data_IF_686293917553
#
_entry.id   IF_686293917553
#
_cell.length_a   1.000
_cell.length_b   1.000
_cell.length_c   1.000
_cell.angle_alpha   90.00
_cell.angle_beta   90.00
_cell.angle_gamma   90.00
#
_symmetry.space_group_name_H-M   'P 1'
#
loop_
_entity.id
_entity.type
_entity.pdbx_description
1 polymer ?
#
# COMPACT_ATOMS: atom_id res chain seq x y z
N UNK A 1 -10.26 8.86 8.47
CA UNK A 1 -10.70 8.79 7.38
C UNK A 1 -11.97 9.52 7.01
N UNK A 2 -13.54 8.74 7.14
CA UNK A 2 -14.56 9.13 7.10
C UNK A 2 -15.04 10.40 7.99
N UNK A 3 -14.90 10.88 9.10
CA UNK A 3 -14.62 12.16 9.86
C UNK A 3 -14.22 13.07 9.46
N UNK A 4 -13.31 12.83 8.44
CA UNK A 4 -11.96 13.87 7.83
C UNK A 4 -12.89 14.49 6.80
N UNK A 5 -13.86 14.23 6.28
CA UNK A 5 -14.46 14.12 5.34
C UNK A 5 -13.90 13.59 3.47
N UNK A 6 -13.22 12.49 3.64
CA UNK A 6 -13.17 12.17 2.30
C UNK A 6 -14.17 11.02 2.05
N UNK A 7 -14.56 11.16 0.62
CA UNK A 7 -15.34 11.17 -0.13
C UNK A 7 -15.50 9.54 -0.61
N UNK A 8 -14.69 9.18 -0.51
CA UNK A 8 -14.58 7.39 -0.99
C UNK A 8 -13.83 6.54 -0.05
N UNK A 9 -13.55 4.90 0.19
CA UNK A 9 -12.35 4.46 0.53
C UNK A 9 -12.27 3.56 -0.95
N UNK A 10 -10.90 3.14 -0.73
CA UNK A 10 -10.79 1.96 -1.71
C UNK A 10 -9.83 0.52 -1.11
N UNK A 11 -10.38 -0.06 -1.21
CA UNK A 11 -9.80 -1.61 -0.80
C UNK A 11 -9.55 -2.77 -1.84
N UNK A 12 -8.51 -3.23 -1.58
CA UNK A 12 -7.93 -4.63 -2.43
C UNK A 12 -8.91 -5.55 -2.69
N UNK A 13 -9.26 -6.06 -1.71
CA UNK A 13 -10.54 -7.32 -2.15
C UNK A 13 -11.49 -7.26 -0.85
N UNK A 14 -12.77 -7.98 -1.17
CA UNK A 14 -14.46 -7.87 -0.97
C UNK A 14 -13.96 -8.02 1.36
N UNK A 15 -13.22 -8.84 1.53
CA UNK A 15 -13.40 -9.25 3.02
C UNK A 15 -12.39 -7.78 3.44
N UNK A 16 -11.72 -7.43 3.14
CA UNK A 16 -11.59 -5.55 3.62
C UNK A 16 -12.69 -4.67 3.95
N UNK A 17 -13.57 -4.82 2.72
CA UNK A 17 -14.82 -3.85 3.03
C UNK A 17 -15.90 -4.15 3.66
N UNK A 18 -16.09 -5.65 4.01
CA UNK A 18 -16.64 -6.33 5.01
C UNK A 18 -16.28 -5.89 6.70
N UNK A 19 -14.95 -6.15 6.07
CA UNK A 19 -14.58 -5.77 7.88
C UNK A 19 -14.23 -4.02 8.08
N UNK A 20 -14.57 -3.43 7.17
CA UNK A 20 -14.91 -1.86 7.47
C UNK A 20 -16.33 -1.54 7.94
N UNK A 21 -17.14 -2.03 7.06
CA UNK A 21 -18.55 -1.79 7.36
C UNK A 21 -18.88 -2.56 8.84
N UNK A 22 -18.47 -4.30 9.64
CA UNK A 22 -18.59 -4.51 10.48
C UNK A 22 -18.02 -3.67 11.76
N UNK A 23 -17.17 -2.93 11.16
CA UNK A 23 -16.57 -1.17 12.50
C UNK A 23 -17.47 -0.03 11.99
N UNK A 24 -18.70 -0.15 11.44
CA UNK A 24 -19.35 1.06 11.17
C UNK A 24 -19.14 1.85 10.49
N UNK A 25 -18.11 1.56 9.44
CA UNK A 25 -17.70 2.67 8.10
C UNK A 25 -19.12 2.36 7.07
N UNK A 26 -19.92 3.68 7.21
CA UNK A 26 -20.87 3.66 6.28
C UNK A 26 -20.65 4.37 4.85
N UNK A 27 -19.39 5.24 4.48
CA UNK A 27 -19.03 5.72 3.15
C UNK A 27 -19.03 4.62 2.39
N UNK A 28 -19.08 5.51 1.39
CA UNK A 28 -18.99 4.31 -0.43
C UNK A 28 -17.38 4.17 -0.29
N UNK A 29 -17.48 2.38 -0.56
CA UNK A 29 -15.94 1.51 -0.90
C UNK A 29 -16.32 0.58 -2.02
N UNK A 30 -14.75 1.50 -2.54
CA UNK A 30 -14.55 0.66 -4.15
C UNK A 30 -13.70 -0.30 -3.41
N UNK A 31 -14.11 -1.64 -4.55
CA UNK A 31 -12.68 -2.79 -4.11
C UNK A 31 -12.34 -2.87 -5.71
N UNK A 32 -10.94 -2.98 -5.64
CA UNK A 32 -10.31 -3.06 -6.36
C UNK A 32 -9.92 -4.14 -7.60
N UNK A 33 -10.21 -5.36 -6.70
CA UNK A 33 -10.13 -6.90 -7.20
C UNK A 33 -11.06 -7.34 -6.53
N UNK A 34 -12.51 -6.72 -7.19
CA UNK A 34 -13.91 -7.42 -7.75
C UNK A 34 -13.59 -8.74 -8.37
N UNK A 35 -14.20 -9.78 -7.93
CA UNK A 35 -13.72 -10.97 -8.52
C UNK A 35 -15.44 -11.99 -8.53
N UNK A 36 -16.07 -12.59 -9.31
CA UNK A 36 -17.11 -13.61 -9.03
C UNK A 36 -17.68 -13.82 -7.79
N UNK A 37 -16.74 -14.40 -7.20
CA UNK A 37 -17.00 -15.03 -6.58
C UNK A 37 -17.12 -14.25 -5.05
N UNK A 38 -16.91 -12.71 -4.96
CA UNK A 38 -17.08 -11.80 -4.17
C UNK A 38 -18.66 -11.17 -4.37
N UNK A 39 -19.21 -11.18 -5.50
CA UNK A 39 -20.24 -9.92 -5.80
C UNK A 39 -21.41 -10.04 -5.12
N UNK A 40 -21.88 -11.66 -4.32
CA UNK A 40 -23.32 -11.56 -3.63
C UNK A 40 -22.83 -11.03 -2.19
N UNK A 41 -21.52 -11.17 -1.65
CA UNK A 41 -21.16 -10.44 -0.27
C UNK A 41 -20.22 -9.09 -0.91
N UNK A 42 -20.43 -8.57 -1.67
CA UNK A 42 -19.92 -7.33 -1.66
C UNK A 42 -21.50 -6.63 -1.85
N UNK A 43 -22.13 -6.77 -2.76
CA UNK A 43 -24.03 -6.74 -3.05
C UNK A 43 -24.87 -6.21 -1.15
N UNK A 44 -24.08 -7.74 -0.87
CA UNK A 44 -25.07 -7.60 0.67
C UNK A 44 -24.32 -6.51 1.71
N UNK A 45 -23.10 -6.06 1.36
CA UNK A 45 -22.40 -4.97 2.28
C UNK A 45 -22.13 -3.70 1.53
N UNK A 46 -22.70 -3.46 0.28
CA UNK A 46 -23.19 -2.25 0.07
C UNK A 46 -21.59 -1.45 -0.87
N UNK A 47 -20.88 -2.75 -1.17
CA UNK A 47 -19.36 -2.42 -1.70
C UNK A 47 -19.70 -2.19 -3.34
N UNK A 48 -18.72 -1.17 -3.51
CA UNK A 48 -18.93 -0.96 -4.95
C UNK A 48 -17.75 -1.35 -6.16
N UNK A 49 -18.03 -2.57 -7.41
CA UNK A 49 -16.37 -2.84 -7.90
C UNK A 49 -15.82 -1.86 -8.74
N UNK A 50 -14.76 -2.04 -8.99
CA UNK A 50 -14.26 -2.07 -9.92
C UNK A 50 -14.65 -2.86 -11.29
N UNK A 51 -14.99 -2.74 -12.15
CA UNK A 51 -15.25 -3.35 -13.29
C UNK A 51 -13.67 -2.87 -14.60
N UNK A 52 -13.31 -3.62 -14.88
CA UNK A 52 -12.10 -3.86 -16.20
C UNK A 52 -12.64 -4.22 -17.21
N UNK A 53 -13.22 -5.46 -17.52
CA UNK A 53 -13.53 -6.28 -18.41
C UNK A 53 -15.29 -6.46 -18.90
N UNK A 54 -15.70 -6.58 -19.96
CA UNK A 54 -17.07 -6.97 -20.24
C UNK A 54 -17.36 -8.14 -19.82
N UNK A 55 -17.00 -9.02 -18.94
CA UNK A 55 -17.45 -10.75 -18.90
C UNK A 55 -17.52 -10.53 -17.04
N UNK A 56 -16.58 -9.40 -16.50
CA UNK A 56 -17.06 -8.92 -14.80
C UNK A 56 -17.83 -7.82 -14.91
N UNK A 57 -18.28 -7.05 -15.89
CA UNK A 57 -19.58 -6.23 -15.93
C UNK A 57 -20.71 -6.87 -16.15
N UNK A 58 -20.89 -7.80 -16.84
CA UNK A 58 -21.47 -9.10 -17.16
C UNK A 58 -22.19 -9.59 -16.10
N UNK A 59 -21.32 -10.39 -15.25
CA UNK A 59 -21.26 -11.57 -14.15
C UNK A 59 -21.60 -10.43 -13.11
N UNK A 60 -21.50 -9.35 -13.13
CA UNK A 60 -21.93 -8.43 -12.07
C UNK A 60 -23.23 -7.90 -12.14
N UNK A 61 -23.34 -7.79 -13.85
CA UNK A 61 -25.39 -7.61 -13.58
C UNK A 61 -26.28 -8.39 -13.26
N UNK A 62 -25.12 -9.58 -13.94
CA UNK A 62 -26.20 -10.78 -13.26
C UNK A 62 -26.63 -11.08 -11.75
N UNK A 63 -25.60 -10.30 -10.98
CA UNK A 63 -25.23 -11.08 -9.63
C UNK A 63 -26.44 -9.55 -8.90
N UNK A 64 -26.44 -8.28 -9.55
CA UNK A 64 -27.16 -7.32 -9.35
C UNK A 64 -28.80 -7.64 -9.60
N UNK A 65 -28.78 -8.77 -10.34
CA UNK A 65 -30.30 -9.01 -10.67
C UNK A 65 -31.25 -10.16 -9.91
N UNK A 66 -29.94 -11.14 -9.50
CA UNK A 66 -30.59 -12.20 -9.18
C UNK A 66 -30.50 -11.72 -7.38
N UNK A 67 -30.15 -9.93 -7.10
CA UNK A 67 -30.13 -9.78 -5.80
C UNK A 67 -31.30 -8.87 -5.48
N UNK A 68 -31.42 -8.59 -6.70
CA UNK A 68 -33.40 -7.83 -7.24
C UNK A 68 -32.83 -6.46 -6.63
N UNK A 69 -32.14 -6.12 -6.65
CA UNK A 69 -31.08 -4.31 -6.99
C UNK A 69 -31.23 -3.68 -8.20
N UNK A 70 -30.87 -2.61 -8.53
CA UNK A 70 -30.91 -2.25 -10.02
C UNK A 70 -30.01 -0.93 -9.68
N UNK A 71 -29.12 -0.06 -10.91
CA UNK A 71 -28.80 0.60 -10.70
C UNK A 71 -27.51 0.51 -9.54
N UNK A 72 -27.03 -0.06 -9.55
CA UNK A 72 -25.71 -0.62 -8.79
C UNK A 72 -24.91 0.55 -8.94
N UNK A 73 -24.26 0.58 -8.14
CA UNK A 73 -22.71 1.75 -8.07
C UNK A 73 -21.85 0.71 -9.13
N UNK A 74 -20.73 1.09 -9.97
CA UNK A 74 -19.57 0.94 -10.20
C UNK A 74 -18.51 1.56 -10.62
N UNK A 75 -17.38 1.24 -10.50
CA UNK A 75 -15.72 2.13 -11.29
C UNK A 75 -15.49 1.61 -12.30
N UNK A 76 -15.72 1.83 -13.10
CA UNK A 76 -15.10 1.28 -14.91
C UNK A 76 -13.38 1.77 -14.60
N UNK A 77 -12.81 0.75 -15.13
CA UNK A 77 -11.48 0.83 -15.36
C UNK A 77 -11.12 0.73 -16.50
N UNK A 78 -10.25 2.19 -17.14
CA UNK A 78 -9.70 1.93 -18.36
C UNK A 78 -7.73 1.68 -18.41
N UNK A 79 -7.44 0.92 -18.71
CA UNK A 79 -5.85 0.98 -19.35
C UNK A 79 -5.76 2.03 -20.34
N UNK A 80 -4.63 2.71 -19.35
CA UNK A 80 -3.89 3.78 -20.49
C UNK A 80 -2.18 3.24 -20.54
N UNK A 81 -2.10 2.11 -20.01
CA UNK A 81 -0.52 2.29 -20.07
C UNK A 81 0.05 1.32 -19.68
N UNK A 82 -1.02 1.29 -17.85
CA UNK A 82 -0.19 0.10 -17.01
C UNK A 82 -0.43 -1.45 -16.90
N UNK A 83 -1.39 -2.02 -18.31
CA UNK A 83 -1.36 -3.05 -19.03
C UNK A 83 -1.15 -4.12 -17.60
N UNK A 84 -2.33 -3.76 -16.68
CA UNK A 84 -2.39 -4.50 -15.55
C UNK A 84 -4.12 -5.24 -15.54
N UNK A 85 -4.62 -4.17 -15.90
CA UNK A 85 -6.65 -4.64 -15.94
C UNK A 85 -7.19 -3.28 -16.53
N UNK A 86 -8.39 -3.33 -17.22
CA UNK A 86 -8.94 -1.91 -17.86
C UNK A 86 -9.26 -2.50 -19.53
N UNK A 87 -10.49 -1.46 -19.65
CA UNK A 87 -10.72 -1.24 -21.21
C UNK A 87 -9.79 -0.78 -21.51
N UNK A 88 -9.57 -0.94 -22.79
CA UNK A 88 -8.47 -0.15 -23.99
C UNK A 88 -9.07 0.51 -24.59
N UNK A 89 -8.23 1.37 -25.54
CA UNK A 89 -9.21 2.62 -26.44
C UNK A 89 -9.97 1.81 -27.29
N UNK A 90 -9.67 0.82 -27.75
CA UNK A 90 -10.47 0.26 -29.20
C UNK A 90 -11.88 -0.53 -28.72
N UNK A 91 -11.86 -0.20 -27.24
CA UNK A 91 -13.22 -1.01 -27.07
C UNK A 91 -13.97 -0.12 -26.02
N UNK A 92 -13.90 1.07 -26.10
CA UNK A 92 -15.05 2.45 -25.41
C UNK A 92 -15.99 2.43 -26.31
N UNK A 93 -16.00 2.48 -27.18
CA UNK A 93 -17.43 2.74 -28.05
C UNK A 93 -18.05 1.08 -27.78
N UNK A 94 -17.83 0.54 -27.61
CA UNK A 94 -18.82 -1.02 -27.41
C UNK A 94 -19.25 -0.77 -25.91
N UNK A 95 -17.83 -0.18 -24.86
CA UNK A 95 -18.21 -0.63 -23.52
C UNK A 95 -19.57 0.80 -23.18
N UNK A 96 -19.66 1.93 -24.07
CA UNK A 96 -20.78 2.64 -23.99
C UNK A 96 -22.06 2.35 -24.21
N UNK A 97 -22.17 1.63 -25.22
CA UNK A 97 -22.86 0.44 -25.70
C UNK A 97 -23.68 -0.44 -24.87
N UNK A 98 -22.74 -1.30 -24.25
CA UNK A 98 -22.85 -2.08 -23.29
C UNK A 98 -23.31 -1.58 -21.95
N UNK A 99 -23.39 -0.26 -21.16
CA UNK A 99 -23.34 0.16 -20.60
C UNK A 99 -24.70 0.60 -20.16
N UNK A 100 -25.25 1.46 -21.47
CA UNK A 100 -26.59 1.72 -21.82
C UNK A 100 -27.29 0.59 -21.76
N UNK A 101 -27.22 -0.78 -22.47
CA UNK A 101 -28.28 -1.78 -22.31
C UNK A 101 -28.19 -2.51 -20.97
N UNK A 102 -26.83 -2.38 -20.03
CA UNK A 102 -27.06 -2.70 -18.71
C UNK A 102 -27.74 -1.90 -17.57
N UNK A 103 -28.78 -1.67 -17.35
CA UNK A 103 -29.64 -0.83 -16.49
C UNK A 103 -29.26 -1.21 -14.94
N UNK A 104 -28.91 -2.72 -14.86
CA UNK A 104 -28.94 -2.96 -13.50
C UNK A 104 -27.17 -2.37 -12.86
N UNK A 105 -26.65 -1.84 -13.59
CA UNK A 105 -25.55 -0.82 -13.14
C UNK A 105 -25.36 0.50 -13.29
N UNK A 106 -25.05 0.94 -12.31
CA UNK A 106 -24.67 2.72 -12.87
C UNK A 106 -23.32 2.98 -12.32
N UNK A 107 -22.60 3.53 -13.65
CA UNK A 107 -20.91 4.10 -13.77
C UNK A 107 -20.96 5.18 -12.56
N UNK A 108 -20.61 4.68 -11.43
CA UNK A 108 -20.34 5.96 -10.64
C UNK A 108 -18.96 6.86 -10.88
N UNK A 109 -17.71 6.41 -11.22
CA UNK A 109 -16.36 6.65 -11.27
C UNK A 109 -15.94 5.77 -12.72
N UNK A 110 -14.82 6.55 -13.89
CA UNK A 110 -14.25 6.16 -14.46
C UNK A 110 -12.89 6.19 -14.23
N UNK A 111 -12.01 5.33 -14.35
CA UNK A 111 -10.43 5.36 -13.48
C UNK A 111 -9.74 4.56 -14.47
N UNK A 112 -8.39 5.51 -14.60
CA UNK A 112 -7.37 4.64 -14.31
C UNK A 112 -6.30 4.69 -13.62
N UNK A 113 -4.85 3.99 -13.78
CA UNK A 113 -3.40 4.27 -13.28
C UNK A 113 -2.83 4.86 -13.76
N UNK A 114 -1.74 5.78 -13.05
CA UNK A 114 -0.75 6.17 -13.19
C UNK A 114 0.52 5.63 -12.81
N UNK A 115 1.35 4.61 -14.03
CA UNK A 115 2.24 3.78 -13.69
C UNK A 115 3.85 4.06 -13.33
N UNK A 116 3.84 5.45 -13.64
CA UNK A 116 5.09 6.04 -13.81
C UNK A 116 5.23 7.83 -13.36
N UNK A 117 4.20 7.96 -12.44
CA UNK A 117 4.00 9.30 -11.78
C UNK A 117 4.97 9.98 -10.95
N UNK A 118 5.85 8.69 -10.18
CA UNK A 118 6.79 9.01 -9.22
C UNK A 118 8.14 9.32 -10.20
N UNK A 119 8.09 9.12 -11.38
CA UNK A 119 9.43 9.20 -12.07
C UNK A 119 9.96 10.57 -13.72
N UNK A 120 10.85 10.89 -13.02
CA UNK A 120 10.88 11.92 -13.93
C UNK A 120 11.79 12.01 -15.49
N UNK A 121 12.19 11.09 -15.63
CA UNK A 121 12.54 10.82 -16.37
C UNK A 121 11.36 9.73 -17.56
N UNK A 122 10.34 9.84 -17.09
CA UNK A 122 9.10 9.00 -18.00
C UNK A 122 7.81 9.80 -18.10
N UNK A 123 8.33 11.24 -17.25
CA UNK A 123 7.08 12.37 -17.39
C UNK A 123 6.53 12.41 -18.86
N UNK A 124 7.21 11.87 -19.85
CA UNK A 124 6.62 12.27 -21.34
C UNK A 124 5.31 10.78 -21.44
N UNK A 125 6.04 9.79 -20.98
CA UNK A 125 5.12 8.62 -21.04
C UNK A 125 3.72 9.10 -20.16
N UNK A 126 4.10 9.50 -18.97
CA UNK A 126 3.01 9.62 -17.76
C UNK A 126 1.99 10.36 -18.30
N UNK A 127 2.61 11.99 -19.34
CA UNK A 127 1.58 12.90 -19.58
C UNK A 127 1.13 12.42 -21.19
N UNK A 128 1.41 11.39 -21.44
CA UNK A 128 0.68 10.60 -22.69
C UNK A 128 -0.47 9.62 -22.21
N UNK A 129 -0.37 8.96 -21.33
CA UNK A 129 -1.12 8.22 -20.37
C UNK A 129 -1.90 9.32 -19.72
N UNK A 130 -2.01 10.45 -19.37
CA UNK A 130 -3.04 11.16 -19.18
C UNK A 130 -3.99 11.65 -20.09
N UNK A 131 -3.00 11.82 -20.99
CA UNK A 131 -4.22 12.69 -22.45
C UNK A 131 -4.67 11.44 -22.88
N UNK A 132 -4.33 10.17 -22.71
CA UNK A 132 -5.13 8.93 -23.80
C UNK A 132 -6.52 8.70 -22.54
N UNK A 133 -6.20 8.90 -21.18
CA UNK A 133 -7.22 9.42 -20.22
C UNK A 133 -8.19 10.13 -20.26
N UNK A 134 -7.79 11.08 -20.24
CA UNK A 134 -8.85 12.08 -20.93
C UNK A 134 -9.84 11.86 -21.99
N UNK A 135 -9.06 11.40 -23.25
CA UNK A 135 -10.25 11.39 -24.24
C UNK A 135 -11.26 9.73 -23.85
N UNK A 136 -10.53 9.33 -23.79
CA UNK A 136 -11.37 8.08 -23.20
C UNK A 136 -12.30 8.16 -22.13
N UNK A 137 -12.35 8.95 -21.15
CA UNK A 137 -13.29 8.77 -20.12
C UNK A 137 -13.95 9.87 -20.35
N UNK A 138 -13.62 10.86 -21.56
CA UNK A 138 -14.25 12.01 -21.83
C UNK A 138 -15.25 11.56 -22.74
N UNK A 139 -15.02 10.35 -23.52
CA UNK A 139 -16.34 9.39 -24.40
C UNK A 139 -16.87 9.19 -23.60
N UNK A 140 -16.75 8.02 -22.88
CA UNK A 140 -17.71 7.37 -21.79
C UNK A 140 -18.81 8.35 -21.10
N UNK A 141 -17.73 9.47 -20.42
CA UNK A 141 -19.16 10.39 -19.84
C UNK A 141 -19.99 11.23 -20.51
N UNK A 142 -19.78 11.42 -21.89
CA UNK A 142 -20.45 11.87 -22.69
C UNK A 142 -21.61 11.09 -23.54
N UNK A 143 -21.55 9.96 -23.66
CA UNK A 143 -22.58 8.76 -23.77
C UNK A 143 -23.49 8.40 -22.38
N UNK A 144 -22.95 8.95 -21.02
CA UNK A 144 -23.71 8.60 -20.29
C UNK A 144 -24.71 9.79 -19.87
N UNK A 145 -26.33 9.36 -19.63
CA UNK A 145 -27.26 10.23 -18.80
C UNK A 145 -27.42 11.09 -17.53
N UNK A 146 -25.95 10.74 -17.28
CA UNK A 146 -25.75 11.30 -16.29
C UNK A 146 -24.22 11.58 -15.52
N UNK A 147 -23.62 12.37 -14.50
CA UNK A 147 -22.39 12.94 -14.53
C UNK A 147 -21.72 11.50 -13.79
N UNK A 148 -20.78 11.24 -14.72
CA UNK A 148 -19.50 10.47 -14.07
C UNK A 148 -18.42 10.98 -13.56
N UNK A 149 -17.77 10.77 -12.29
CA UNK A 149 -16.32 10.65 -11.59
C UNK A 149 -15.29 10.57 -12.51
N UNK A 150 -14.32 11.63 -12.79
CA UNK A 150 -13.14 10.67 -13.24
C UNK A 150 -12.14 11.58 -12.75
N UNK A 151 -11.53 9.72 -12.36
CA UNK A 151 -10.19 9.82 -11.66
C UNK A 151 -9.15 9.30 -12.07
N UNK A 152 -7.83 9.49 -12.11
CA UNK A 152 -6.60 8.60 -12.66
C UNK A 152 -5.27 9.16 -11.79
N UNK A 153 -5.31 10.32 -10.80
CA UNK A 153 -4.10 10.86 -9.87
C UNK A 153 -3.80 9.80 -8.69
N UNK A 154 -2.63 9.44 -8.60
CA UNK A 154 -2.07 8.75 -7.18
C UNK A 154 -1.52 9.82 -6.47
N UNK A 155 -1.02 9.38 -5.37
CA UNK A 155 0.01 10.33 -4.61
C UNK A 155 0.99 10.94 -5.37
N UNK A 156 2.01 10.35 -6.06
CA UNK A 156 2.88 11.05 -6.71
C UNK A 156 1.99 12.03 -7.70
N UNK A 157 1.26 11.36 -8.54
CA UNK A 157 0.36 12.62 -9.63
C UNK A 157 -0.11 13.91 -8.74
N UNK A 158 -0.73 13.40 -7.63
CA UNK A 158 -1.05 14.91 -6.97
C UNK A 158 -0.25 15.54 -6.87
N UNK A 159 0.94 15.30 -6.53
CA UNK A 159 1.69 16.51 -6.91
C UNK A 159 2.59 17.09 -7.77
N UNK A 160 2.82 15.58 -8.28
CA UNK A 160 3.40 16.27 -9.82
C UNK A 160 2.49 16.59 -11.02
N UNK A 161 1.77 16.13 -11.39
CA UNK A 161 0.85 16.46 -12.35
C UNK A 161 -0.73 17.06 -12.19
N UNK A 162 -0.88 18.33 -11.26
CA UNK A 162 -1.81 18.65 -11.11
C UNK A 162 -3.22 18.53 -12.32
N UNK A 163 -2.78 18.41 -13.60
CA UNK A 163 -3.71 18.23 -14.73
C UNK A 163 -4.43 16.98 -14.93
N UNK A 164 -4.13 15.76 -13.47
CA UNK A 164 -4.34 14.82 -14.04
C UNK A 164 -4.92 14.68 -12.60
N UNK A 165 -5.58 15.17 -11.92
CA UNK A 165 -6.70 15.27 -10.63
C UNK A 165 -7.89 15.07 -11.05
N UNK A 166 -8.57 15.59 -12.45
CA UNK A 166 -9.82 15.70 -12.82
C UNK A 166 -11.15 15.89 -11.80
N UNK A 167 -11.91 14.78 -10.99
CA UNK A 167 -13.06 15.46 -10.19
C UNK A 167 -12.43 14.84 -9.05
N UNK A 168 -11.77 13.92 -8.50
CA UNK A 168 -11.05 13.18 -7.17
C UNK A 168 -9.73 12.44 -7.38
N UNK A 169 -9.14 12.66 -6.78
CA UNK A 169 -7.79 12.20 -6.30
C UNK A 169 -7.53 10.96 -5.76
N UNK A 170 -6.68 10.04 -5.99
CA UNK A 170 -6.88 8.57 -5.20
C UNK A 170 -5.27 8.35 -4.14
N UNK A 171 -5.48 9.10 -2.97
CA UNK A 171 -4.35 9.29 -1.83
C UNK A 171 -4.00 7.77 -1.10
N UNK A 172 -2.75 7.59 -1.82
CA UNK A 172 -2.70 6.05 -0.98
C UNK A 172 -1.43 6.39 0.00
N UNK A 173 -0.09 6.29 -0.52
CA UNK A 173 1.18 6.75 0.23
C UNK A 173 1.72 7.61 1.09
N UNK A 174 1.27 9.01 0.34
CA UNK A 174 0.74 10.26 1.29
C UNK A 174 0.01 10.21 2.78
N UNK A 175 -1.01 9.34 2.42
CA UNK A 175 -1.58 9.23 3.60
C UNK A 175 -0.53 8.30 5.00
N UNK A 176 0.12 7.80 4.45
CA UNK A 176 1.15 7.17 5.56
C UNK A 176 2.42 8.27 5.81
N UNK A 177 2.55 9.42 5.30
CA UNK A 177 3.54 10.81 5.33
C UNK A 177 4.41 10.41 4.10
N UNK A 178 4.49 9.86 3.06
CA UNK A 178 5.54 9.83 1.65
C UNK A 178 4.70 10.65 0.56
N UNK A 179 6.05 11.78 0.44
CA UNK A 179 5.37 12.57 -0.68
C UNK A 179 7.00 13.00 -1.55
N UNK A 180 6.05 12.86 -2.78
CA UNK A 180 7.33 12.82 -4.14
C UNK A 180 8.61 14.22 -4.26
N UNK A 181 7.76 15.78 -3.79
CA UNK A 181 8.49 17.19 -3.86
C UNK A 181 8.52 17.06 -2.51
N UNK A 182 7.86 17.17 -1.65
CA UNK A 182 6.89 18.47 -0.69
C UNK A 182 7.07 17.30 0.82
N UNK A 183 8.16 16.17 0.91
CA UNK A 183 8.73 15.75 2.07
C UNK A 183 8.59 16.52 3.06
N UNK A 184 8.48 17.21 3.75
CA UNK A 184 8.72 18.43 4.50
C UNK A 184 6.60 18.55 4.92
N UNK A 185 6.47 18.64 4.50
CA UNK A 185 4.68 18.45 4.59
C UNK A 185 3.81 17.37 5.16
N UNK A 186 4.80 16.07 4.95
CA UNK A 186 4.05 15.06 5.67
C UNK A 186 5.44 14.31 6.37
N UNK A 187 4.09 13.55 7.42
CA UNK A 187 4.72 13.06 8.44
C UNK A 187 4.49 11.85 8.24
N UNK A 188 5.78 10.70 8.49
CA UNK A 188 5.64 9.56 8.31
C UNK A 188 4.64 9.15 9.78
N UNK A 189 4.07 7.79 9.88
CA UNK A 189 3.11 7.47 11.36
C UNK A 189 3.49 6.43 11.37
N UNK A 190 4.19 5.46 11.01
CA UNK A 190 4.48 4.15 11.46
C UNK A 190 5.61 4.26 11.94
N UNK A 191 6.05 3.37 13.23
CA UNK A 191 6.87 2.84 14.05
C UNK A 191 7.04 1.76 14.44
N UNK A 192 7.87 1.07 13.91
CA UNK A 192 8.11 -0.67 14.18
C UNK A 192 9.17 -0.68 15.47
N UNK A 193 8.40 -1.35 16.48
CA UNK A 193 9.18 -1.19 17.39
C UNK A 193 9.17 -2.76 18.61
N UNK A 194 10.48 -3.05 19.16
CA UNK A 194 10.31 -4.42 19.80
C UNK A 194 11.20 -4.40 21.17
N UNK A 195 11.64 -5.34 21.96
CA UNK A 195 12.32 -4.56 22.83
C UNK A 195 13.77 -5.89 23.16
N UNK A 196 14.57 -5.76 23.84
CA UNK A 196 15.33 -6.90 24.37
C UNK A 196 15.46 -7.75 24.77
N UNK A 197 15.44 -8.96 24.54
CA UNK A 197 14.91 -10.30 25.61
C UNK A 197 16.23 -10.28 26.16
N UNK A 198 17.52 -10.37 25.77
CA UNK A 198 18.75 -11.05 25.68
C UNK A 198 19.83 -10.25 25.87
N UNK A 199 20.58 -10.42 26.68
CA UNK A 199 21.97 -9.74 26.63
C UNK A 199 22.95 -10.53 26.61
N UNK A 200 24.34 -10.78 25.50
CA UNK A 200 25.06 -11.88 25.99
C UNK A 200 26.57 -10.89 25.33
N UNK A 201 27.65 -11.10 25.84
CA UNK A 201 28.98 -10.98 25.87
C UNK A 201 30.00 -12.34 25.04
N UNK A 202 30.36 -11.86 23.76
CA UNK A 202 30.97 -12.92 23.07
C UNK A 202 32.48 -12.45 22.80
N UNK A 203 33.55 -13.41 22.76
CA UNK A 203 34.54 -13.07 22.39
C UNK A 203 35.27 -12.92 20.87
N UNK A 204 35.90 -12.50 20.50
CA UNK A 204 36.68 -12.22 19.08
C UNK A 204 36.70 -13.42 18.59
N UNK A 205 35.95 -13.85 17.43
CA UNK A 205 36.52 -15.52 16.56
C UNK A 205 34.93 -16.28 16.84
N UNK A 206 33.73 -15.69 17.75
CA UNK A 206 32.63 -16.32 17.55
C UNK A 206 32.02 -15.97 16.10
N UNK A 207 30.80 -16.60 16.25
CA UNK A 207 29.83 -16.16 15.17
C UNK A 207 28.50 -16.19 15.47
N UNK A 208 27.53 -15.91 15.19
CA UNK A 208 26.38 -15.51 15.67
C UNK A 208 25.62 -15.89 14.28
N UNK A 209 24.40 -16.44 15.14
CA UNK A 209 23.28 -16.95 13.52
C UNK A 209 23.63 -17.93 12.85
N UNK A 210 22.54 -18.31 11.93
CA UNK A 210 22.24 -19.44 11.09
C UNK A 210 23.42 -19.17 10.36
N UNK A 211 24.32 -20.78 9.99
CA UNK A 211 25.35 -20.33 8.91
C UNK A 211 26.44 -19.97 9.80
N UNK A 212 26.54 -19.56 11.05
CA UNK A 212 28.15 -18.75 11.26
C UNK A 212 28.00 -17.56 10.57
N UNK A 213 26.69 -16.76 9.98
CA UNK A 213 27.43 -15.74 9.32
C UNK A 213 27.58 -14.50 10.20
N UNK A 214 27.15 -14.15 10.60
CA UNK A 214 27.81 -12.83 12.01
C UNK A 214 29.08 -13.24 12.81
N UNK A 215 30.05 -13.29 11.84
CA UNK A 215 31.56 -13.49 12.52
C UNK A 215 32.19 -11.83 13.50
N UNK A 216 32.62 -12.76 14.89
CA UNK A 216 32.81 -11.22 15.61
C UNK A 216 34.15 -11.40 15.44
N UNK A 217 35.05 -9.81 14.97
CA UNK A 217 36.61 -9.41 15.03
C UNK A 217 36.53 -9.31 16.27
N UNK A 218 36.28 -8.58 17.15
CA UNK A 218 36.34 -8.06 18.88
C UNK A 218 35.19 -8.76 19.71
N UNK A 219 36.04 -8.61 20.21
CA UNK A 219 34.64 -8.80 22.06
C UNK A 219 33.46 -7.83 21.48
N UNK A 220 32.06 -8.71 21.29
CA UNK A 220 31.16 -7.58 20.96
C UNK A 220 29.61 -8.25 22.46
N UNK A 221 29.48 -6.71 22.59
CA UNK A 221 28.11 -7.05 23.49
C UNK A 221 26.59 -7.14 22.21
N UNK A 222 26.61 -8.56 22.21
CA UNK A 222 25.05 -8.74 21.23
C UNK A 222 23.40 -8.67 22.17
N UNK A 223 22.88 -8.31 21.76
CA UNK A 223 21.37 -8.45 22.22
C UNK A 223 20.51 -8.83 21.22
N UNK A 224 20.09 -9.67 21.66
CA UNK A 224 18.49 -10.78 21.23
C UNK A 224 17.22 -9.85 21.73
N UNK A 225 16.83 -9.49 19.91
CA UNK A 225 15.51 -9.14 19.72
C UNK A 225 14.20 -9.80 19.02
N UNK A 226 13.09 -10.18 19.68
CA UNK A 226 12.26 -11.30 19.31
C UNK A 226 11.02 -10.36 18.02
N UNK A 227 11.50 -10.32 16.79
CA UNK A 227 11.59 -9.44 15.37
C UNK A 227 12.24 -10.32 14.56
N UNK A 228 11.60 -11.04 13.83
CA UNK A 228 12.22 -12.12 12.64
C UNK A 228 11.48 -11.68 11.57
N UNK A 229 11.66 -12.47 9.92
CA UNK A 229 10.64 -12.08 8.99
C UNK A 229 9.38 -12.85 9.12
N UNK A 230 9.35 -13.58 9.88
CA UNK A 230 8.15 -14.23 10.47
C UNK A 230 6.89 -12.69 10.68
N UNK A 231 7.85 -11.74 11.11
CA UNK A 231 6.91 -10.42 11.37
C UNK A 231 7.08 -9.20 10.30
N UNK A 232 8.13 -9.71 9.37
CA UNK A 232 7.99 -8.95 8.39
C UNK A 232 9.12 -7.93 8.24
N UNK A 233 10.42 -8.28 8.90
CA UNK A 233 11.41 -7.90 8.73
C UNK A 233 12.33 -8.59 7.81
N UNK A 234 12.38 -8.23 6.93
CA UNK A 234 13.11 -8.76 5.64
C UNK A 234 14.43 -9.26 6.23
N UNK A 235 14.92 -11.00 5.83
CA UNK A 235 15.82 -11.34 6.06
C UNK A 235 17.16 -10.78 5.36
N UNK A 236 17.16 -10.42 4.29
CA UNK A 236 17.87 -9.45 3.54
C UNK A 236 18.86 -8.19 4.66
N UNK A 237 17.79 -7.79 5.79
CA UNK A 237 18.15 -7.19 6.20
C UNK A 237 19.09 -7.23 7.32
N UNK A 238 19.81 -8.64 7.26
CA UNK A 238 20.98 -9.08 8.43
C UNK A 238 22.20 -9.17 7.57
N UNK A 239 22.92 -9.38 8.52
CA UNK A 239 24.77 -9.33 8.63
C UNK A 239 25.11 -7.90 8.06
N UNK A 240 24.94 -6.68 9.02
CA UNK A 240 24.87 -5.69 9.16
C UNK A 240 24.50 -4.42 7.84
N UNK A 241 23.27 -5.37 6.95
CA UNK A 241 22.81 -4.40 6.08
C UNK A 241 21.90 -3.32 6.60
N UNK A 242 21.47 -3.81 7.81
CA UNK A 242 20.46 -2.57 8.44
C UNK A 242 21.02 -2.96 9.83
N UNK A 243 20.75 -0.98 10.30
CA UNK A 243 20.65 -1.24 11.89
C UNK A 243 19.26 -0.71 12.25
N UNK A 244 19.07 -0.90 13.79
CA UNK A 244 18.13 -0.61 14.28
C UNK A 244 18.33 0.39 15.28
N UNK A 245 17.85 0.83 16.04
CA UNK A 245 17.86 2.14 17.03
C UNK A 245 17.98 1.26 18.43
N UNK A 246 19.04 1.96 18.98
CA UNK A 246 19.03 1.30 20.67
C UNK A 246 19.24 2.85 21.88
N UNK A 247 18.44 3.50 22.23
CA UNK A 247 18.64 4.50 22.84
C UNK A 247 19.18 5.86 21.90
N UNK A 248 18.34 5.81 21.24
CA UNK A 248 18.76 6.72 19.54
C UNK A 248 19.69 6.26 19.03
N UNK A 249 20.80 5.62 19.50
CA UNK A 249 22.06 4.88 18.56
C UNK A 249 21.61 3.52 17.84
N UNK A 250 22.13 3.83 16.23
CA UNK A 250 22.33 2.25 15.59
C UNK A 250 23.10 1.31 16.07
N UNK A 251 22.29 0.17 15.96
CA UNK A 251 22.70 -1.28 16.37
C UNK A 251 22.71 -2.16 15.07
N UNK A 252 23.37 -2.44 14.57
CA UNK A 252 23.41 -3.11 13.35
C UNK A 252 23.28 -4.45 13.65
N UNK A 253 22.29 -5.48 12.67
CA UNK A 253 21.86 -6.44 12.82
C UNK A 253 23.28 -7.77 12.69
N UNK A 254 23.39 -8.57 13.28
CA UNK A 254 24.47 -9.06 12.98
C UNK A 254 23.74 -10.70 12.94
N UNK A 255 24.39 -11.39 11.42
CA UNK A 255 24.62 -12.45 11.21
C UNK A 255 23.26 -12.44 10.50
N UNK A 256 22.60 -13.65 10.04
CA UNK A 256 21.26 -13.68 8.93
C UNK A 256 19.60 -13.46 10.62
N UNK A 257 18.97 -12.73 9.90
CA UNK A 257 17.89 -12.39 10.21
C UNK A 257 17.14 -14.24 10.48
N UNK A 258 16.51 -14.37 11.13
CA UNK A 258 15.63 -15.86 11.96
C UNK A 258 14.06 -15.64 11.90
N UNK A 259 13.59 -16.72 12.09
CA UNK A 259 11.99 -16.22 11.96
C UNK A 259 11.69 -15.37 12.75
N UNK A 260 11.53 -15.97 14.11
CA UNK A 260 10.99 -14.93 15.08
C UNK A 260 12.00 -13.54 15.23
N UNK A 261 13.26 -14.08 15.02
CA UNK A 261 14.41 -12.76 16.28
C UNK A 261 15.62 -12.48 15.12
N UNK A 262 15.99 -11.62 15.50
CA UNK A 262 17.45 -11.28 15.35
C UNK A 262 18.18 -11.34 16.95
N UNK A 263 19.43 -10.70 16.31
CA UNK A 263 20.97 -10.15 16.75
C UNK A 263 21.51 -9.04 16.68
N UNK A 264 21.24 -8.58 17.55
CA UNK A 264 22.22 -7.11 17.13
C UNK A 264 23.69 -6.49 18.02
N UNK A 265 24.19 -5.77 17.50
CA UNK A 265 25.35 -5.54 18.43
C UNK A 265 25.20 -4.11 19.05
N UNK A 266 24.80 -4.14 20.43
CA UNK A 266 24.99 -3.65 20.98
C UNK A 266 26.65 -2.67 21.61
N UNK A 267 27.43 -3.36 21.80
CA UNK A 267 29.07 -3.01 21.67
C UNK A 267 29.51 -1.70 22.36
N UNK A 268 29.13 -0.96 21.49
CA UNK A 268 29.13 0.46 21.71
C UNK A 268 27.97 1.44 22.29
N UNK A 269 27.42 1.14 22.56
CA UNK A 269 25.73 1.50 23.40
C UNK A 269 26.01 1.08 24.90
N UNK A 270 26.28 2.22 25.12
CA UNK A 270 26.34 2.18 27.11
C UNK A 270 24.88 1.95 27.91
N UNK A 271 24.94 1.26 28.93
CA UNK A 271 24.23 1.37 29.46
C UNK A 271 22.47 0.36 29.31
N UNK A 272 22.38 0.09 27.98
CA UNK A 272 21.41 -0.84 27.38
C UNK A 272 21.59 -2.09 28.45
N UNK A 273 20.41 -2.11 28.85
CA UNK A 273 19.79 -3.57 29.65
C UNK A 273 18.71 -4.05 28.89
N UNK A 274 18.33 -5.81 29.77
CA UNK A 274 16.93 -6.16 28.99
C UNK A 274 15.99 -5.60 29.27
N UNK A 275 14.62 -5.60 28.80
CA UNK A 275 13.52 -4.82 28.49
C UNK A 275 13.93 -3.54 27.19
N UNK A 276 15.06 -3.01 27.37
CA UNK A 276 14.71 -1.46 26.38
C UNK A 276 14.53 -1.86 25.38
N UNK A 277 13.74 -0.68 24.84
CA UNK A 277 12.93 -0.37 23.30
C UNK A 277 13.98 -0.59 22.58
N UNK A 278 13.68 -0.89 21.60
CA UNK A 278 14.08 -0.99 20.24
C UNK A 278 13.51 -0.26 18.67
N UNK A 279 13.84 0.60 18.44
CA UNK A 279 12.91 0.75 17.26
C UNK A 279 13.59 0.34 15.80
N UNK A 280 12.86 -0.33 14.61
CA UNK A 280 13.47 -1.17 14.06
C UNK A 280 13.17 -1.00 12.36
N UNK A 281 12.12 -0.18 12.20
CA UNK A 281 12.25 1.50 11.17
C UNK A 281 11.83 2.77 12.32
N UNK A 282 11.51 3.91 12.10
CA UNK A 282 11.09 4.98 12.70
C UNK A 282 10.93 6.69 11.59
N UNK A 283 10.33 7.42 12.43
CA UNK A 283 10.65 8.69 11.08
C UNK A 283 11.97 9.40 11.43
N UNK A 284 12.70 8.60 12.02
CA UNK A 284 14.52 9.26 11.85
C UNK A 284 15.39 9.06 11.03
N UNK A 285 16.02 10.23 10.31
CA UNK A 285 16.95 9.76 9.34
C UNK A 285 17.51 8.44 9.82
N UNK A 286 17.93 8.18 8.44
CA UNK A 286 18.66 6.18 8.45
C UNK A 286 18.08 5.30 8.68
N UNK A 287 17.01 5.93 9.95
CA UNK A 287 16.09 4.42 10.17
C UNK A 287 14.56 4.04 9.53
N UNK A 288 14.12 5.20 8.71
CA UNK A 288 13.30 5.18 8.14
C UNK A 288 13.08 4.48 6.96
N UNK A 289 11.81 4.43 6.22
CA UNK A 289 11.00 3.41 5.81
C UNK A 289 11.66 3.70 4.06
N UNK A 290 12.18 4.85 3.89
CA UNK A 290 12.87 5.34 2.53
C UNK A 290 14.30 4.39 2.54
N UNK A 291 14.92 5.32 3.44
CA UNK A 291 16.39 4.08 3.41
C UNK A 291 16.19 2.11 3.85
N UNK A 292 15.07 2.26 4.18
CA UNK A 292 15.40 0.68 4.30
C UNK A 292 14.58 0.07 3.35
N UNK A 293 13.85 0.88 2.38
CA UNK A 293 13.42 0.46 0.98
C UNK A 293 14.39 0.42 0.14
N UNK A 294 15.37 1.43 0.10
CA UNK A 294 16.86 1.45 -0.62
C UNK A 294 17.44 0.48 -0.59
N UNK A 295 17.99 0.34 0.56
CA UNK A 295 18.71 -1.29 1.16
C UNK A 295 18.14 -2.33 0.51
N UNK A 296 16.99 -2.43 0.37
CA UNK A 296 15.93 -3.81 0.40
C UNK A 296 15.75 -3.59 -1.57
N UNK A 297 15.98 -2.65 -2.16
CA UNK A 297 15.45 -2.39 -3.73
C UNK A 297 14.11 -2.36 -4.11
N UNK A 298 13.55 -1.81 -3.10
CA UNK A 298 12.04 -2.00 -2.97
C UNK A 298 11.14 -0.49 -2.61
N UNK A 299 10.05 -0.59 -2.25
CA UNK A 299 9.53 0.29 -2.29
C UNK A 299 8.72 0.96 -0.59
N UNK A 300 8.54 1.84 -0.07
CA UNK A 300 8.20 1.81 1.34
C UNK A 300 6.97 0.95 1.80
N UNK A 301 6.14 0.94 0.22
CA UNK A 301 4.74 0.17 0.63
C UNK A 301 5.07 -1.49 1.03
N UNK A 302 5.57 -1.75 0.14
CA UNK A 302 6.15 -3.72 0.77
C UNK A 302 6.68 -3.89 1.93
N UNK A 303 7.31 -2.68 2.57
CA UNK A 303 8.16 -3.19 4.13
C UNK A 303 6.81 -2.90 4.92
N UNK A 304 5.54 -1.75 4.29
CA UNK A 304 4.34 -1.72 5.31
C UNK A 304 3.35 -2.54 5.37
N UNK A 305 3.18 -3.20 3.98
CA UNK A 305 2.42 -4.50 4.05
C UNK A 305 2.74 -5.35 4.67
N UNK A 306 4.23 -5.87 4.54
CA UNK A 306 4.82 -7.23 5.13
C UNK A 306 4.99 -7.22 6.26
N UNK A 307 4.68 -5.85 7.33
CA UNK A 307 4.32 -6.36 8.38
C UNK A 307 3.19 -7.17 9.00
N UNK A 308 3.59 -8.37 9.16
CA UNK A 308 2.40 -9.35 9.62
C UNK A 308 1.16 -8.64 10.58
N UNK A 309 -0.07 -9.54 10.22
CA UNK A 309 -1.01 -9.59 11.27
C UNK A 309 -0.73 -9.97 12.76
N UNK A 310 0.51 -10.54 13.42
CA UNK A 310 0.81 -11.28 14.53
C UNK A 310 1.16 -9.36 15.29
N UNK A 311 2.15 -8.77 14.47
CA UNK A 311 2.50 -7.90 15.16
C UNK A 311 1.34 -6.65 15.48
N UNK A 312 1.00 -6.45 16.35
CA UNK A 312 0.21 -5.92 17.57
C UNK A 312 0.53 -4.24 17.26
N UNK A 313 -0.68 -3.66 16.50
CA UNK A 313 -0.56 -2.29 15.79
C UNK A 313 -1.83 -1.51 16.97
N UNK A 314 -0.76 -0.32 17.53
CA UNK A 314 -1.22 0.30 18.90
C UNK A 314 -1.66 1.68 17.95
N UNK A 315 -2.92 2.33 17.92
CA UNK A 315 -3.15 3.63 17.43
C UNK A 315 -3.03 4.66 18.49
N UNK A 316 -1.88 5.67 18.01
CA UNK A 316 -1.99 6.55 19.15
C UNK A 316 -2.93 8.05 18.44
N UNK A 317 -3.69 8.81 19.04
CA UNK A 317 -4.36 10.01 18.24
C UNK A 317 -3.30 10.96 19.18
N UNK A 318 -3.22 11.78 18.82
CA UNK A 318 -2.16 13.17 18.97
C UNK A 318 -3.75 14.25 19.21
#
# INVERSE_FOLDING_TARGET
LQHQGVDYLAVAFADEGVLLRERGISMPIVVLNADADSFDVMIANRLEPEIYSFHSLGAFADAVTHAGESRYPIHVKLDTGMHRLGFVEQEIAQLCATLAATPQVKAASVFSHLNCADMPEEDAYTRAQIALYDRMSAQLAASLPYPVIRHTANSAAIERFPEAQFDMCRLGLGLYGFGFRHNDALRPVSTLKTRIVQIKRLPAGDAVGYGRAGKLTRPTTTATIPIGYADGLDRHLGCGRWSVLVAGQPAPIIGRVCMDSCMIDITDIPGVKEGDEVSVFSPVPGNDLETMARVLDTISYEIMTSVSGRVKRIYLKE
#
